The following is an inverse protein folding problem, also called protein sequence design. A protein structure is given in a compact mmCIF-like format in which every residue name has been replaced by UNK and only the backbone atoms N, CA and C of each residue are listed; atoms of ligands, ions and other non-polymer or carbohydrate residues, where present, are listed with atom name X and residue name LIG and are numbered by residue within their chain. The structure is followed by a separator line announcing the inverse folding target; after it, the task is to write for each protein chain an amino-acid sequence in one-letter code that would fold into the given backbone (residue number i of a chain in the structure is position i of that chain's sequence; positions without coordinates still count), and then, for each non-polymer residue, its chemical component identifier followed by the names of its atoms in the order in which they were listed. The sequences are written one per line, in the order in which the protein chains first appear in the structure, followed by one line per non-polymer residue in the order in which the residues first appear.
data_IF_433155973246
#
_entry.id   IF_433155973246
#
_cell.length_a   1.000
_cell.length_b   1.000
_cell.length_c   1.000
_cell.angle_alpha   90.00
_cell.angle_beta   90.00
_cell.angle_gamma   90.00
#
_symmetry.space_group_name_H-M   'P 1'
#
loop_
_entity.id
_entity.type
_entity.pdbx_description
1 polymer ?
2 polymer ?
3 water ?
#
# COMPACT_ATOMS: atom_id res chain seq x y z
N UNK A 1 33.48 -11.89 5.39
CA UNK A 1 32.16 -11.79 4.71
C UNK A 1 31.08 -11.19 5.63
N UNK A 2 30.01 -10.69 5.01
CA UNK A 2 28.93 -9.99 5.72
C UNK A 2 27.98 -10.92 6.44
N UNK A 3 27.38 -10.42 7.52
CA UNK A 3 26.45 -11.18 8.34
C UNK A 3 25.34 -11.81 7.48
N UNK A 4 24.75 -11.02 6.60
CA UNK A 4 23.62 -11.48 5.83
C UNK A 4 23.99 -12.68 4.93
N UNK A 5 25.16 -12.61 4.28
CA UNK A 5 25.61 -13.67 3.39
C UNK A 5 25.97 -14.98 4.11
N UNK A 6 26.29 -14.91 5.39
CA UNK A 6 26.63 -16.08 6.18
C UNK A 6 25.40 -16.86 6.71
N UNK A 7 24.20 -16.29 6.63
CA UNK A 7 23.02 -16.95 7.21
C UNK A 7 22.74 -18.31 6.56
N UNK A 8 22.26 -19.26 7.36
CA UNK A 8 21.88 -20.57 6.82
C UNK A 8 20.62 -20.47 5.94
N UNK A 9 20.49 -21.31 4.90
CA UNK A 9 19.24 -21.35 4.13
C UNK A 9 17.99 -21.50 4.99
N UNK A 10 18.06 -22.26 6.08
CA UNK A 10 16.92 -22.43 6.95
C UNK A 10 16.53 -21.11 7.65
N UNK A 11 17.51 -20.27 7.94
CA UNK A 11 17.22 -18.92 8.43
C UNK A 11 16.62 -18.01 7.36
N UNK A 12 17.20 -17.99 6.16
CA UNK A 12 16.61 -17.19 5.06
C UNK A 12 15.14 -17.56 4.82
N UNK A 13 14.85 -18.85 4.87
CA UNK A 13 13.53 -19.40 4.64
C UNK A 13 12.45 -18.88 5.61
N UNK A 14 12.83 -18.64 6.87
CA UNK A 14 11.89 -18.13 7.88
C UNK A 14 11.49 -16.66 7.66
N UNK A 15 12.24 -15.92 6.86
CA UNK A 15 11.84 -14.54 6.52
C UNK A 15 10.71 -14.50 5.49
N UNK A 16 10.49 -15.60 4.77
CA UNK A 16 9.52 -15.58 3.67
C UNK A 16 8.10 -15.23 4.15
N UNK A 17 7.49 -14.24 3.48
CA UNK A 17 6.14 -13.76 3.80
C UNK A 17 6.08 -12.88 5.05
N UNK A 18 7.23 -12.47 5.57
CA UNK A 18 7.31 -11.50 6.65
C UNK A 18 7.65 -10.14 6.09
N UNK A 19 7.17 -9.09 6.75
CA UNK A 19 7.53 -7.73 6.40
C UNK A 19 8.78 -7.32 7.14
N UNK A 20 9.69 -6.70 6.40
CA UNK A 20 11.05 -6.54 6.81
C UNK A 20 11.54 -5.14 6.44
N UNK A 21 12.48 -4.64 7.21
CA UNK A 21 13.19 -3.40 6.90
C UNK A 21 14.62 -3.77 6.62
N UNK A 22 15.13 -3.35 5.47
CA UNK A 22 16.48 -3.66 5.06
C UNK A 22 17.27 -2.38 4.93
N UNK A 23 18.42 -2.36 5.57
CA UNK A 23 19.38 -1.30 5.42
C UNK A 23 20.46 -1.82 4.50
N UNK A 24 20.89 -1.00 3.56
CA UNK A 24 21.85 -1.40 2.54
C UNK A 24 22.88 -0.29 2.30
N UNK A 25 23.91 -0.60 1.53
CA UNK A 25 25.00 0.32 1.21
C UNK A 25 24.52 1.73 0.86
N UNK A 26 25.32 2.72 1.25
CA UNK A 26 25.09 4.14 0.93
C UNK A 26 23.76 4.67 1.44
N UNK A 27 23.38 4.24 2.63
CA UNK A 27 22.17 4.74 3.33
C UNK A 27 20.84 4.44 2.63
N UNK A 28 20.83 3.47 1.73
CA UNK A 28 19.60 3.07 1.07
C UNK A 28 18.77 2.22 2.02
N UNK A 29 17.48 2.51 2.14
CA UNK A 29 16.59 1.81 3.05
C UNK A 29 15.38 1.29 2.29
N UNK A 30 14.89 0.11 2.69
CA UNK A 30 13.74 -0.51 2.04
C UNK A 30 12.86 -1.13 3.10
N UNK A 31 11.58 -1.23 2.79
CA UNK A 31 10.67 -1.97 3.61
C UNK A 31 9.75 -2.70 2.66
N UNK A 32 9.54 -3.99 2.91
CA UNK A 32 8.61 -4.78 2.14
C UNK A 32 8.50 -6.24 2.57
N UNK A 33 7.71 -7.00 1.83
CA UNK A 33 7.39 -8.38 2.18
C UNK A 33 8.36 -9.34 1.46
N UNK A 34 8.96 -10.26 2.19
CA UNK A 34 10.00 -11.13 1.59
C UNK A 34 9.36 -12.23 0.76
N UNK A 35 9.68 -12.24 -0.52
CA UNK A 35 9.33 -13.33 -1.42
C UNK A 35 10.33 -14.48 -1.36
N UNK A 36 11.62 -14.15 -1.38
CA UNK A 36 12.70 -15.13 -1.23
C UNK A 36 14.03 -14.43 -1.00
N UNK A 37 15.05 -15.25 -0.77
CA UNK A 37 16.43 -14.80 -0.82
C UNK A 37 17.17 -15.80 -1.70
N UNK A 38 17.93 -15.29 -2.65
CA UNK A 38 18.72 -16.15 -3.52
C UNK A 38 19.90 -16.76 -2.75
N UNK A 39 19.99 -18.07 -2.63
CA UNK A 39 21.10 -18.67 -1.87
C UNK A 39 22.47 -18.58 -2.56
N UNK A 40 22.52 -18.20 -3.82
CA UNK A 40 23.78 -18.05 -4.54
C UNK A 40 24.38 -16.65 -4.24
N UNK A 41 23.60 -15.59 -4.44
CA UNK A 41 24.07 -14.21 -4.31
C UNK A 41 23.68 -13.57 -2.99
N UNK A 42 22.76 -14.21 -2.27
CA UNK A 42 22.06 -13.63 -1.11
C UNK A 42 21.22 -12.40 -1.43
N UNK A 43 20.86 -12.18 -2.69
CA UNK A 43 19.92 -11.13 -3.07
C UNK A 43 18.58 -11.37 -2.39
N UNK A 44 18.04 -10.33 -1.77
CA UNK A 44 16.72 -10.44 -1.14
C UNK A 44 15.67 -9.83 -2.03
N UNK A 45 14.55 -10.51 -2.18
CA UNK A 45 13.49 -10.03 -3.03
C UNK A 45 12.30 -9.60 -2.15
N UNK A 46 11.91 -8.32 -2.27
CA UNK A 46 10.76 -7.75 -1.54
C UNK A 46 9.61 -7.36 -2.45
N UNK A 47 8.39 -7.59 -1.99
CA UNK A 47 7.17 -7.15 -2.66
C UNK A 47 6.60 -5.96 -1.86
N UNK A 48 6.20 -4.92 -2.59
CA UNK A 48 5.55 -3.75 -1.99
C UNK A 48 4.20 -3.53 -2.60
N UNK A 49 3.20 -3.42 -1.74
CA UNK A 49 1.86 -2.97 -2.10
C UNK A 49 1.84 -1.45 -1.82
N UNK A 50 1.86 -0.67 -2.88
CA UNK A 50 2.14 0.76 -2.80
C UNK A 50 0.84 1.56 -2.60
N UNK A 51 1.00 2.83 -2.22
CA UNK A 51 -0.12 3.73 -1.87
C UNK A 51 -1.13 3.95 -2.97
N UNK A 52 -0.71 3.77 -4.22
CA UNK A 52 -1.60 3.98 -5.37
C UNK A 52 -2.29 2.71 -5.84
N UNK A 53 -2.16 1.64 -5.07
CA UNK A 53 -2.77 0.38 -5.43
C UNK A 53 -2.00 -0.51 -6.40
N UNK A 54 -0.82 -0.07 -6.83
CA UNK A 54 0.01 -0.87 -7.74
C UNK A 54 0.96 -1.72 -6.91
N UNK A 55 1.68 -2.61 -7.56
CA UNK A 55 2.60 -3.50 -6.85
C UNK A 55 3.99 -3.46 -7.45
N UNK A 56 5.02 -3.28 -6.62
CA UNK A 56 6.41 -3.39 -7.08
C UNK A 56 7.10 -4.62 -6.47
N UNK A 57 8.19 -5.02 -7.16
CA UNK A 57 9.08 -6.08 -6.71
C UNK A 57 10.49 -5.50 -6.75
N UNK A 58 11.22 -5.68 -5.65
CA UNK A 58 12.54 -5.10 -5.48
C UNK A 58 13.54 -6.17 -5.04
N UNK A 59 14.68 -6.23 -5.72
CA UNK A 59 15.79 -7.07 -5.27
C UNK A 59 16.87 -6.19 -4.68
N UNK A 60 17.39 -6.56 -3.53
CA UNK A 60 18.53 -5.87 -2.94
C UNK A 60 19.71 -6.83 -2.96
N UNK A 61 20.82 -6.39 -3.53
CA UNK A 61 21.96 -7.26 -3.77
C UNK A 61 22.54 -7.72 -2.44
N UNK A 62 22.80 -9.02 -2.31
CA UNK A 62 23.33 -9.59 -1.08
C UNK A 62 24.58 -8.92 -0.55
N UNK A 63 25.52 -8.58 -1.43
CA UNK A 63 26.74 -7.87 -1.05
C UNK A 63 26.48 -6.45 -0.46
N UNK A 64 25.32 -5.88 -0.77
CA UNK A 64 24.94 -4.55 -0.24
C UNK A 64 24.10 -4.58 1.03
N UNK A 65 23.63 -5.76 1.43
CA UNK A 65 22.77 -5.87 2.60
C UNK A 65 23.61 -5.65 3.88
N UNK A 66 23.14 -4.77 4.76
CA UNK A 66 23.80 -4.48 6.03
C UNK A 66 23.01 -5.09 7.20
N UNK A 67 21.74 -4.72 7.33
CA UNK A 67 20.86 -5.32 8.31
C UNK A 67 19.49 -5.63 7.74
N UNK A 68 18.84 -6.64 8.32
CA UNK A 68 17.48 -7.02 7.98
C UNK A 68 16.74 -7.23 9.31
N UNK A 69 15.60 -6.57 9.43
CA UNK A 69 14.87 -6.50 10.69
C UNK A 69 13.42 -6.80 10.40
N UNK A 70 12.85 -7.76 11.10
CA UNK A 70 11.45 -8.11 10.91
C UNK A 70 10.56 -7.05 11.61
N UNK A 71 9.52 -6.61 10.91
CA UNK A 71 8.59 -5.57 11.37
C UNK A 71 7.20 -6.10 11.61
N UNK A 72 6.81 -7.12 10.84
CA UNK A 72 5.46 -7.66 10.88
C UNK A 72 5.50 -9.13 10.47
N UNK A 73 4.81 -9.96 11.24
CA UNK A 73 4.78 -11.41 11.01
C UNK A 73 3.86 -11.80 9.88
N UNK A 74 2.95 -10.91 9.52
CA UNK A 74 2.00 -11.18 8.47
C UNK A 74 0.76 -11.81 9.06
N UNK A 75 -0.18 -12.15 8.19
CA UNK A 75 -1.38 -12.88 8.58
C UNK A 75 -1.81 -13.72 7.38
N UNK A 76 -2.90 -14.47 7.53
CA UNK A 76 -3.34 -15.37 6.47
C UNK A 76 -3.63 -14.64 5.16
N UNK A 77 -4.17 -13.42 5.25
CA UNK A 77 -4.62 -12.69 4.06
C UNK A 77 -3.47 -12.28 3.16
N UNK A 78 -2.46 -11.61 3.73
CA UNK A 78 -1.29 -11.18 2.97
C UNK A 78 -0.51 -12.38 2.43
N UNK A 79 -0.41 -13.43 3.25
CA UNK A 79 0.28 -14.66 2.87
C UNK A 79 -0.30 -15.25 1.59
N UNK A 80 -1.63 -15.25 1.47
CA UNK A 80 -2.29 -15.81 0.29
C UNK A 80 -2.03 -14.95 -0.96
N UNK A 81 -2.07 -13.63 -0.81
CA UNK A 81 -1.72 -12.73 -1.90
C UNK A 81 -0.31 -13.01 -2.41
N UNK A 82 0.63 -13.15 -1.48
CA UNK A 82 2.04 -13.37 -1.81
C UNK A 82 2.30 -14.75 -2.42
N UNK A 83 1.54 -15.75 -1.99
CA UNK A 83 1.67 -17.13 -2.46
C UNK A 83 1.20 -17.24 -3.92
N UNK A 84 0.14 -16.50 -4.24
CA UNK A 84 -0.45 -16.46 -5.59
C UNK A 84 0.45 -15.75 -6.62
N UNK A 85 1.55 -15.14 -6.16
CA UNK A 85 2.44 -14.36 -7.02
C UNK A 85 3.39 -15.25 -7.83
N UNK A 86 3.44 -15.01 -9.14
CA UNK A 86 4.29 -15.75 -10.10
C UNK A 86 4.05 -17.26 -10.08
N UNK B 1 12.23 -39.91 12.90
CA UNK B 1 13.71 -39.80 12.98
C UNK B 1 14.18 -38.41 12.49
N UNK B 2 15.24 -37.89 13.11
CA UNK B 2 15.73 -36.54 12.78
C UNK B 2 16.53 -36.58 11.47
N UNK B 3 16.09 -35.80 10.48
CA UNK B 3 16.78 -35.69 9.21
C UNK B 3 18.02 -34.80 9.37
N UNK B 4 19.12 -35.20 8.73
CA UNK B 4 20.34 -34.44 8.68
C UNK B 4 20.04 -33.00 8.33
N UNK B 5 20.70 -32.07 9.02
CA UNK B 5 20.55 -30.65 8.71
C UNK B 5 21.13 -30.30 7.35
N UNK B 6 22.14 -31.06 6.90
CA UNK B 6 22.72 -30.83 5.58
C UNK B 6 21.67 -31.03 4.49
N UNK B 7 20.88 -32.09 4.63
CA UNK B 7 19.80 -32.39 3.69
C UNK B 7 18.69 -31.31 3.78
N UNK B 8 18.32 -30.93 4.99
CA UNK B 8 17.30 -29.89 5.18
C UNK B 8 17.74 -28.57 4.59
N UNK B 9 18.99 -28.21 4.81
CA UNK B 9 19.56 -26.99 4.26
C UNK B 9 19.55 -26.97 2.73
N UNK B 10 19.93 -28.09 2.12
CA UNK B 10 20.07 -28.18 0.66
C UNK B 10 18.68 -28.10 -0.02
N UNK B 11 17.67 -28.70 0.61
CA UNK B 11 16.30 -28.61 0.14
C UNK B 11 15.75 -27.18 0.25
N UNK B 12 16.05 -26.49 1.35
CA UNK B 12 15.67 -25.10 1.50
C UNK B 12 16.39 -24.23 0.47
N UNK B 13 17.66 -24.55 0.19
CA UNK B 13 18.43 -23.88 -0.85
C UNK B 13 17.75 -24.01 -2.22
N UNK B 14 17.32 -25.21 -2.57
CA UNK B 14 16.61 -25.44 -3.82
C UNK B 14 15.31 -24.65 -3.91
N UNK B 15 14.51 -24.64 -2.83
CA UNK B 15 13.25 -23.89 -2.82
C UNK B 15 13.47 -22.38 -2.95
N UNK B 16 14.44 -21.85 -2.23
CA UNK B 16 14.78 -20.43 -2.30
C UNK B 16 15.24 -20.05 -3.68
N UNK B 17 16.05 -20.93 -4.29
CA UNK B 17 16.61 -20.65 -5.57
C UNK B 17 15.53 -20.70 -6.65
N UNK B 18 14.63 -21.66 -6.56
CA UNK B 18 13.59 -21.81 -7.56
C UNK B 18 12.72 -20.56 -7.55
N UNK B 19 12.42 -20.06 -6.36
CA UNK B 19 11.60 -18.86 -6.22
C UNK B 19 12.32 -17.66 -6.79
N UNK B 20 13.64 -17.58 -6.59
CA UNK B 20 14.43 -16.46 -7.11
C UNK B 20 14.45 -16.45 -8.64
N UNK B 21 14.65 -17.63 -9.23
CA UNK B 21 14.67 -17.73 -10.69
C UNK B 21 13.29 -17.34 -11.26
N UNK B 22 12.23 -17.78 -10.60
CA UNK B 22 10.87 -17.40 -10.97
C UNK B 22 10.69 -15.87 -10.94
N UNK B 23 11.21 -15.21 -9.91
CA UNK B 23 11.11 -13.75 -9.81
C UNK B 23 11.86 -13.05 -10.94
N UNK B 24 13.02 -13.60 -11.36
CA UNK B 24 13.79 -13.01 -12.47
C UNK B 24 13.04 -13.24 -13.79
N UNK B 25 12.49 -14.44 -13.96
CA UNK B 25 11.79 -14.75 -15.20
C UNK B 25 10.56 -13.84 -15.38
N UNK B 26 9.89 -13.51 -14.29
CA UNK B 26 8.75 -12.57 -14.34
C UNK B 26 9.14 -11.14 -14.69
N UNK B 27 10.40 -10.80 -14.47
CA UNK B 27 10.94 -9.48 -14.79
C UNK B 27 11.35 -9.31 -16.25
N UNK B 28 11.47 -10.41 -17.01
CA UNK B 28 11.91 -10.35 -18.41
C UNK B 28 10.97 -9.41 -19.22
N UNK B 29 11.57 -8.49 -19.98
CA UNK B 29 10.83 -7.55 -20.81
C UNK B 29 10.26 -6.32 -20.11
N UNK B 30 10.44 -6.19 -18.79
CA UNK B 30 9.94 -5.01 -18.10
C UNK B 30 11.03 -4.01 -17.94
N UNK B 31 10.64 -2.74 -17.85
CA UNK B 31 11.57 -1.68 -17.50
C UNK B 31 11.89 -1.81 -16.02
N UNK B 32 13.17 -1.82 -15.70
CA UNK B 32 13.59 -1.85 -14.32
C UNK B 32 14.51 -0.67 -14.04
N UNK B 33 14.44 -0.20 -12.81
CA UNK B 33 15.21 0.92 -12.32
C UNK B 33 16.25 0.37 -11.36
N UNK B 34 17.51 0.59 -11.69
CA UNK B 34 18.64 0.10 -10.95
C UNK B 34 19.15 1.24 -10.08
N UNK B 35 19.33 0.96 -8.81
CA UNK B 35 20.05 1.86 -7.92
C UNK B 35 21.48 1.41 -7.87
N UNK B 36 22.37 2.30 -8.27
CA UNK B 36 23.75 1.97 -8.48
C UNK B 36 24.58 2.55 -7.34
N UNK B 37 25.81 2.07 -7.22
CA UNK B 37 26.78 2.66 -6.30
C UNK B 37 27.18 4.01 -6.87
N UNK B 38 27.78 4.85 -6.03
CA UNK B 38 28.09 6.25 -6.35
C UNK B 38 26.85 7.15 -6.49
N UNK B 39 25.73 6.76 -5.88
CA UNK B 39 24.51 7.57 -5.85
C UNK B 39 23.69 7.64 -7.14
N UNK B 40 24.08 6.87 -8.15
CA UNK B 40 23.47 6.97 -9.48
C UNK B 40 22.27 6.01 -9.66
N UNK B 41 21.35 6.41 -10.53
CA UNK B 41 20.19 5.62 -10.94
C UNK B 41 20.27 5.40 -12.45
N UNK B 42 19.97 4.20 -12.94
CA UNK B 42 19.75 4.00 -14.38
C UNK B 42 18.59 3.04 -14.65
N UNK B 43 17.94 3.22 -15.79
CA UNK B 43 16.82 2.39 -16.19
C UNK B 43 17.09 1.61 -17.47
N UNK B 44 16.58 0.39 -17.53
CA UNK B 44 16.76 -0.47 -18.69
C UNK B 44 15.73 -1.59 -18.69
N UNK B 45 15.49 -2.18 -19.85
CA UNK B 45 14.67 -3.39 -19.95
C UNK B 45 15.51 -4.62 -19.61
N UNK B 46 14.96 -5.49 -18.77
CA UNK B 46 15.65 -6.70 -18.35
C UNK B 46 15.55 -7.86 -19.36
N UNK B 47 16.67 -8.50 -19.65
CA UNK B 47 16.73 -9.65 -20.52
C UNK B 47 17.04 -10.96 -19.81
N UNK B 48 18.08 -10.97 -18.98
CA UNK B 48 18.55 -12.18 -18.35
C UNK B 48 19.62 -11.89 -17.33
N UNK B 49 19.94 -12.90 -16.51
CA UNK B 49 21.19 -12.90 -15.77
C UNK B 49 21.90 -14.22 -16.04
N UNK B 50 23.16 -14.29 -15.69
CA UNK B 50 23.79 -15.61 -15.60
C UNK B 50 23.42 -16.30 -14.27
N UNK B 51 23.62 -17.61 -14.22
CA UNK B 51 23.27 -18.42 -13.05
C UNK B 51 24.06 -18.01 -11.80
N UNK B 52 25.30 -17.55 -11.95
CA UNK B 52 26.04 -17.01 -10.80
C UNK B 52 25.49 -15.65 -10.34
N UNK B 53 24.55 -15.07 -11.10
CA UNK B 53 24.01 -13.75 -10.85
C UNK B 53 25.13 -12.70 -10.76
N UNK B 54 26.13 -12.81 -11.62
CA UNK B 54 27.22 -11.83 -11.65
C UNK B 54 26.93 -10.68 -12.62
N UNK B 55 26.11 -10.93 -13.64
CA UNK B 55 25.76 -9.94 -14.65
C UNK B 55 24.28 -9.95 -15.02
N UNK B 56 23.73 -8.75 -15.19
CA UNK B 56 22.43 -8.58 -15.80
C UNK B 56 22.58 -8.17 -17.26
N UNK B 57 21.86 -8.85 -18.14
CA UNK B 57 21.81 -8.51 -19.54
C UNK B 57 20.58 -7.65 -19.74
N UNK B 58 20.78 -6.46 -20.27
CA UNK B 58 19.68 -5.53 -20.44
C UNK B 58 19.63 -4.98 -21.86
N UNK B 59 18.49 -4.40 -22.21
CA UNK B 59 18.32 -3.70 -23.47
C UNK B 59 17.71 -2.31 -23.21
N UNK B 60 17.80 -1.41 -24.19
CA UNK B 60 17.23 -0.07 -24.05
C UNK B 60 17.71 0.62 -22.77
N UNK B 61 19.01 0.64 -22.56
CA UNK B 61 19.65 1.29 -21.44
C UNK B 61 19.58 2.81 -21.66
N UNK B 62 18.95 3.51 -20.74
CA UNK B 62 18.90 4.97 -20.80
C UNK B 62 20.25 5.59 -20.44
N UNK B 63 20.65 6.59 -21.22
CA UNK B 63 21.83 7.39 -20.92
C UNK B 63 21.55 8.85 -21.33
N UNK B 64 22.35 9.76 -20.81
CA UNK B 64 22.24 11.19 -21.20
C UNK B 64 22.39 11.47 -22.71
N UNK B 65 23.15 10.64 -23.45
CA UNK B 65 23.29 10.83 -24.91
C UNK B 65 22.30 10.02 -25.75
N UNK B 66 21.46 9.22 -25.10
CA UNK B 66 20.38 8.50 -25.78
C UNK B 66 20.36 7.01 -25.42
N UNK B 67 19.30 6.33 -25.85
CA UNK B 67 19.04 4.93 -25.50
C UNK B 67 20.02 4.01 -26.24
N UNK B 68 20.65 3.10 -25.50
CA UNK B 68 21.57 2.10 -26.05
C UNK B 68 20.84 0.75 -26.21
N UNK B 69 21.07 0.07 -27.32
CA UNK B 69 20.28 -1.11 -27.66
C UNK B 69 20.49 -2.24 -26.63
N UNK B 70 21.71 -2.49 -26.22
CA UNK B 70 22.02 -3.59 -25.29
C UNK B 70 23.20 -3.24 -24.39
N UNK B 71 23.24 -3.83 -23.20
CA UNK B 71 24.37 -3.69 -22.30
C UNK B 71 24.43 -4.81 -21.26
N UNK B 72 25.57 -4.92 -20.59
CA UNK B 72 25.79 -5.84 -19.51
C UNK B 72 26.08 -4.99 -18.28
N UNK B 73 25.31 -5.19 -17.21
CA UNK B 73 25.53 -4.51 -15.94
C UNK B 73 26.11 -5.51 -14.95
N UNK B 74 27.23 -5.16 -14.32
CA UNK B 74 27.82 -6.03 -13.31
C UNK B 74 27.06 -5.87 -12.01
N UNK B 75 26.70 -6.99 -11.39
CA UNK B 75 25.90 -6.97 -10.17
C UNK B 75 26.69 -6.35 -9.01
N UNK B 76 28.02 -6.44 -9.04
CA UNK B 76 28.87 -5.70 -8.09
C UNK B 76 28.66 -4.15 -8.13
N UNK B 77 28.19 -3.58 -9.24
CA UNK B 77 27.89 -2.14 -9.32
C UNK B 77 26.48 -1.78 -8.87
N UNK B 78 25.66 -2.80 -8.61
CA UNK B 78 24.27 -2.58 -8.34
C UNK B 78 24.01 -2.73 -6.85
N UNK B 79 23.15 -1.86 -6.32
CA UNK B 79 22.68 -1.99 -4.94
C UNK B 79 21.29 -2.64 -4.90
N UNK B 80 20.38 -2.12 -5.70
CA UNK B 80 19.03 -2.67 -5.79
C UNK B 80 18.49 -2.51 -7.19
N UNK B 81 17.42 -3.26 -7.48
CA UNK B 81 16.66 -3.15 -8.72
C UNK B 81 15.19 -3.27 -8.41
N UNK B 82 14.35 -2.50 -9.10
CA UNK B 82 12.93 -2.54 -8.86
C UNK B 82 12.15 -2.47 -10.16
N UNK B 83 11.02 -3.13 -10.19
CA UNK B 83 10.10 -3.03 -11.30
C UNK B 83 8.68 -3.25 -10.86
N UNK B 84 7.74 -3.09 -11.77
CA UNK B 84 6.33 -3.25 -11.49
C UNK B 84 5.72 -4.29 -12.40
N UNK B 85 5.30 -5.43 -11.88
CA UNK B 85 4.67 -6.45 -12.72
C UNK B 85 3.39 -5.96 -13.42
N UNK C 1 -18.50 26.29 12.09
CA UNK C 1 -18.21 25.59 10.80
C UNK C 1 -16.76 25.82 10.30
N UNK C 2 -16.17 24.78 9.73
CA UNK C 2 -14.80 24.79 9.22
C UNK C 2 -14.68 25.45 7.85
N UNK C 3 -13.45 25.81 7.47
CA UNK C 3 -13.16 26.35 6.13
C UNK C 3 -13.40 25.39 4.96
N UNK C 4 -13.09 24.11 5.19
CA UNK C 4 -13.35 23.07 4.22
C UNK C 4 -14.86 23.07 3.90
N UNK C 5 -15.68 23.25 4.91
CA UNK C 5 -17.14 23.23 4.74
C UNK C 5 -17.65 24.36 3.82
N UNK C 6 -16.88 25.43 3.67
CA UNK C 6 -17.30 26.59 2.90
C UNK C 6 -16.97 26.50 1.41
N UNK C 7 -16.22 25.49 0.99
CA UNK C 7 -15.75 25.44 -0.39
C UNK C 7 -16.87 25.23 -1.43
N UNK C 8 -17.84 24.38 -1.10
CA UNK C 8 -18.91 24.07 -2.02
C UNK C 8 -18.54 23.08 -3.12
N UNK C 9 -19.56 22.55 -3.79
CA UNK C 9 -19.40 21.42 -4.70
C UNK C 9 -18.45 21.64 -5.86
N UNK C 10 -18.37 22.84 -6.43
CA UNK C 10 -17.49 23.01 -7.58
C UNK C 10 -16.03 22.88 -7.19
N UNK C 11 -15.66 23.34 -5.99
CA UNK C 11 -14.32 23.12 -5.47
C UNK C 11 -14.08 21.70 -4.93
N UNK C 12 -14.98 21.15 -4.10
CA UNK C 12 -14.86 19.76 -3.66
C UNK C 12 -14.63 18.75 -4.81
N UNK C 13 -15.39 18.93 -5.89
CA UNK C 13 -15.36 18.04 -7.05
C UNK C 13 -13.97 17.93 -7.70
N UNK C 14 -13.19 19.00 -7.61
CA UNK C 14 -11.83 19.01 -8.16
C UNK C 14 -10.78 18.22 -7.35
N UNK C 15 -11.12 17.82 -6.12
CA UNK C 15 -10.27 16.96 -5.30
C UNK C 15 -10.44 15.49 -5.58
N UNK C 16 -11.48 15.13 -6.32
CA UNK C 16 -11.81 13.74 -6.55
C UNK C 16 -10.66 13.05 -7.32
N UNK C 17 -10.31 11.85 -6.86
CA UNK C 17 -9.22 11.02 -7.41
C UNK C 17 -7.81 11.58 -7.18
N UNK C 18 -7.69 12.60 -6.34
CA UNK C 18 -6.40 13.09 -5.92
C UNK C 18 -6.09 12.52 -4.56
N UNK C 19 -4.79 12.48 -4.26
CA UNK C 19 -4.29 12.03 -2.98
C UNK C 19 -4.06 13.24 -2.12
N UNK C 20 -4.45 13.13 -0.86
CA UNK C 20 -4.63 14.28 -0.02
C UNK C 20 -4.14 13.96 1.40
N UNK C 21 -3.56 14.95 2.07
CA UNK C 21 -3.33 14.90 3.51
C UNK C 21 -4.40 15.76 4.19
N UNK C 22 -5.07 15.19 5.18
CA UNK C 22 -6.10 15.88 5.94
C UNK C 22 -5.70 15.93 7.38
N UNK C 23 -5.70 17.12 7.95
CA UNK C 23 -5.54 17.34 9.38
C UNK C 23 -6.92 17.61 9.96
N UNK C 24 -7.20 17.04 11.14
CA UNK C 24 -8.51 17.11 11.77
C UNK C 24 -8.43 17.38 13.26
N UNK C 25 -9.61 17.55 13.88
CA UNK C 25 -9.71 17.84 15.32
C UNK C 25 -8.89 16.85 16.18
N UNK C 26 -8.33 17.36 17.27
CA UNK C 26 -7.59 16.55 18.25
C UNK C 26 -6.38 15.84 17.65
N UNK C 27 -5.63 16.56 16.81
CA UNK C 27 -4.36 16.07 16.24
C UNK C 27 -4.49 14.83 15.36
N UNK C 28 -5.70 14.54 14.86
CA UNK C 28 -5.85 13.43 13.95
C UNK C 28 -5.37 13.79 12.55
N UNK C 29 -4.72 12.85 11.89
CA UNK C 29 -4.09 13.09 10.61
C UNK C 29 -4.40 11.89 9.71
N UNK C 30 -4.67 12.17 8.44
CA UNK C 30 -5.02 11.14 7.48
C UNK C 30 -4.38 11.44 6.14
N UNK C 31 -4.22 10.41 5.33
CA UNK C 31 -3.72 10.55 3.97
C UNK C 31 -4.34 9.45 3.13
N UNK C 32 -4.86 9.83 1.97
CA UNK C 32 -5.59 8.91 1.12
C UNK C 32 -6.16 9.53 -0.14
N UNK C 33 -6.85 8.72 -0.92
CA UNK C 33 -7.39 9.13 -2.21
C UNK C 33 -8.87 9.54 -2.10
N UNK C 34 -9.20 10.75 -2.54
CA UNK C 34 -10.56 11.26 -2.38
C UNK C 34 -11.51 10.58 -3.33
N UNK C 35 -12.48 9.89 -2.77
CA UNK C 35 -13.54 9.27 -3.56
C UNK C 35 -14.70 10.23 -3.75
N UNK C 36 -15.10 10.92 -2.68
CA UNK C 36 -16.14 11.94 -2.76
C UNK C 36 -16.06 12.84 -1.54
N UNK C 37 -16.91 13.87 -1.57
CA UNK C 37 -17.17 14.69 -0.41
C UNK C 37 -18.68 14.86 -0.35
N UNK C 38 -19.28 14.59 0.80
CA UNK C 38 -20.71 14.76 0.95
C UNK C 38 -21.07 16.26 0.90
N UNK C 39 -21.93 16.66 -0.03
CA UNK C 39 -22.27 18.08 -0.12
C UNK C 39 -23.18 18.61 1.00
N UNK C 40 -23.83 17.75 1.77
CA UNK C 40 -24.64 18.17 2.90
C UNK C 40 -23.78 18.53 4.16
N UNK C 41 -22.80 17.69 4.44
CA UNK C 41 -21.98 17.74 5.66
C UNK C 41 -20.49 18.15 5.43
N UNK C 42 -20.08 18.10 4.17
CA UNK C 42 -18.68 18.15 3.76
C UNK C 42 -17.83 16.98 4.28
N UNK C 43 -18.42 15.85 4.66
CA UNK C 43 -17.66 14.67 5.06
C UNK C 43 -16.81 14.20 3.86
N UNK C 44 -15.54 13.93 4.09
CA UNK C 44 -14.61 13.46 3.05
C UNK C 44 -14.45 11.98 3.11
N UNK C 45 -14.57 11.31 1.96
CA UNK C 45 -14.35 9.89 1.89
C UNK C 45 -13.00 9.61 1.23
N UNK C 46 -12.11 8.97 1.97
CA UNK C 46 -10.79 8.62 1.49
C UNK C 46 -10.65 7.11 1.32
N UNK C 47 -9.92 6.71 0.28
CA UNK C 47 -9.58 5.32 0.00
C UNK C 47 -8.09 5.16 0.27
N UNK C 48 -7.72 4.10 1.00
CA UNK C 48 -6.33 3.78 1.24
C UNK C 48 -5.99 2.39 0.70
N UNK C 49 -4.90 2.32 -0.06
CA UNK C 49 -4.31 1.05 -0.51
C UNK C 49 -3.16 0.80 0.47
N UNK C 50 -3.37 -0.13 1.38
CA UNK C 50 -2.48 -0.30 2.51
C UNK C 50 -1.30 -1.24 2.15
N UNK C 51 -0.30 -1.19 3.01
CA UNK C 51 0.99 -1.88 2.89
C UNK C 51 0.89 -3.39 2.76
N UNK C 52 -0.22 -3.97 3.21
CA UNK C 52 -0.43 -5.41 3.20
C UNK C 52 -1.32 -5.82 2.05
N UNK C 53 -1.55 -4.90 1.13
CA UNK C 53 -2.37 -5.19 -0.04
C UNK C 53 -3.86 -5.06 0.17
N UNK C 54 -4.30 -4.76 1.40
CA UNK C 54 -5.75 -4.62 1.67
C UNK C 54 -6.18 -3.19 1.33
N UNK C 55 -7.49 -2.95 1.29
CA UNK C 55 -8.02 -1.61 1.02
C UNK C 55 -8.98 -1.15 2.14
N UNK C 56 -8.79 0.08 2.64
CA UNK C 56 -9.71 0.70 3.61
C UNK C 56 -10.40 1.94 3.02
N UNK C 57 -11.54 2.28 3.64
CA UNK C 57 -12.32 3.47 3.31
C UNK C 57 -12.55 4.20 4.62
N UNK C 58 -12.24 5.50 4.63
CA UNK C 58 -12.28 6.35 5.81
C UNK C 58 -13.13 7.59 5.54
N UNK C 59 -14.16 7.82 6.35
CA UNK C 59 -14.86 9.10 6.35
C UNK C 59 -14.29 10.02 7.41
N UNK C 60 -14.08 11.29 7.06
CA UNK C 60 -13.67 12.29 8.01
C UNK C 60 -14.77 13.36 8.02
N UNK C 61 -15.35 13.64 9.19
CA UNK C 61 -16.50 14.55 9.27
C UNK C 61 -16.10 15.96 8.90
N UNK C 62 -16.91 16.59 8.06
CA UNK C 62 -16.65 17.94 7.59
C UNK C 62 -16.34 18.92 8.70
N UNK C 63 -17.09 18.86 9.80
CA UNK C 63 -16.93 19.81 10.92
C UNK C 63 -15.58 19.63 11.62
N UNK C 64 -14.99 18.44 11.51
CA UNK C 64 -13.67 18.10 12.09
C UNK C 64 -12.45 18.38 11.19
N UNK C 65 -12.68 18.59 9.90
CA UNK C 65 -11.61 18.92 8.95
C UNK C 65 -11.02 20.30 9.26
N UNK C 66 -9.69 20.33 9.46
CA UNK C 66 -8.96 21.58 9.64
C UNK C 66 -8.26 22.02 8.35
N UNK C 67 -7.42 21.15 7.77
CA UNK C 67 -6.78 21.45 6.49
C UNK C 67 -6.77 20.25 5.57
N UNK C 68 -6.73 20.53 4.28
CA UNK C 68 -6.65 19.51 3.24
C UNK C 68 -5.61 19.99 2.23
N UNK C 69 -4.53 19.24 2.06
CA UNK C 69 -3.52 19.55 1.03
C UNK C 69 -3.39 18.42 0.03
N UNK C 70 -3.32 18.76 -1.24
CA UNK C 70 -3.13 17.79 -2.30
C UNK C 70 -1.65 17.34 -2.37
N UNK C 71 -1.44 16.03 -2.30
CA UNK C 71 -0.10 15.39 -2.32
C UNK C 71 0.27 14.83 -3.69
N UNK C 72 -0.71 14.40 -4.46
CA UNK C 72 -0.48 13.69 -5.70
C UNK C 72 -1.72 13.81 -6.59
N UNK C 73 -1.53 14.20 -7.85
CA UNK C 73 -2.65 14.42 -8.77
C UNK C 73 -3.23 13.13 -9.33
N UNK C 74 -2.55 12.02 -9.10
CA UNK C 74 -3.00 10.72 -9.54
C UNK C 74 -2.64 10.48 -10.99
N UNK C 75 -2.86 9.26 -11.45
CA UNK C 75 -2.67 8.90 -12.85
C UNK C 75 -3.90 8.14 -13.33
N UNK C 76 -3.88 7.69 -14.59
CA UNK C 76 -5.01 6.98 -15.17
C UNK C 76 -5.29 5.65 -14.44
N UNK C 77 -4.23 4.93 -14.06
CA UNK C 77 -4.35 3.64 -13.38
C UNK C 77 -5.14 3.74 -12.07
N UNK C 78 -4.73 4.67 -11.21
CA UNK C 78 -5.38 4.89 -9.92
C UNK C 78 -6.82 5.29 -10.12
N UNK C 79 -7.03 6.25 -11.01
CA UNK C 79 -8.34 6.79 -11.33
C UNK C 79 -9.36 5.69 -11.64
N UNK C 80 -8.94 4.69 -12.40
CA UNK C 80 -9.85 3.63 -12.83
C UNK C 80 -10.27 2.71 -11.66
N UNK C 81 -9.34 2.42 -10.76
CA UNK C 81 -9.64 1.65 -9.55
C UNK C 81 -10.66 2.37 -8.67
N UNK C 82 -10.43 3.67 -8.44
CA UNK C 82 -11.32 4.50 -7.63
C UNK C 82 -12.70 4.63 -8.28
N UNK C 83 -12.72 4.74 -9.60
CA UNK C 83 -13.95 5.02 -10.35
C UNK C 83 -14.98 3.89 -10.28
N UNK C 84 -14.50 2.66 -10.08
CA UNK C 84 -15.36 1.47 -10.10
C UNK C 84 -15.69 0.93 -8.70
N UNK C 85 -15.28 1.64 -7.65
CA UNK C 85 -15.36 1.13 -6.28
C UNK C 85 -16.77 0.79 -5.82
N UNK C 86 -17.65 1.78 -5.83
CA UNK C 86 -19.04 1.57 -5.44
C UNK C 86 -19.98 2.14 -6.51
N UNK D 3 -24.20 27.35 -19.35
CA UNK D 3 -24.83 26.77 -18.13
C UNK D 3 -24.51 27.65 -16.92
N UNK D 4 -25.54 27.99 -16.15
CA UNK D 4 -25.35 28.89 -15.02
C UNK D 4 -24.50 28.25 -13.92
N UNK D 5 -23.96 29.10 -13.06
CA UNK D 5 -23.22 28.65 -11.89
C UNK D 5 -24.08 27.79 -10.96
N UNK D 6 -25.33 28.18 -10.70
CA UNK D 6 -26.22 27.41 -9.82
C UNK D 6 -26.47 26.01 -10.40
N UNK D 7 -26.66 25.93 -11.72
CA UNK D 7 -26.92 24.65 -12.38
C UNK D 7 -25.69 23.73 -12.37
N UNK D 8 -24.51 24.30 -12.59
CA UNK D 8 -23.29 23.51 -12.58
C UNK D 8 -23.00 22.93 -11.19
N UNK D 9 -23.23 23.72 -10.15
CA UNK D 9 -22.95 23.22 -8.81
C UNK D 9 -24.03 22.22 -8.34
N UNK D 10 -25.26 22.36 -8.84
CA UNK D 10 -26.30 21.38 -8.56
C UNK D 10 -25.95 20.03 -9.23
N UNK D 11 -25.34 20.07 -10.41
CA UNK D 11 -24.85 18.86 -11.06
C UNK D 11 -23.70 18.21 -10.28
N UNK D 12 -22.75 19.00 -9.82
CA UNK D 12 -21.66 18.48 -8.99
C UNK D 12 -22.22 17.86 -7.71
N UNK D 13 -23.14 18.58 -7.08
CA UNK D 13 -23.77 18.18 -5.84
C UNK D 13 -24.45 16.82 -5.94
N UNK D 14 -25.27 16.62 -6.98
CA UNK D 14 -25.95 15.33 -7.20
C UNK D 14 -24.95 14.17 -7.31
N UNK D 15 -23.87 14.37 -8.06
CA UNK D 15 -22.86 13.33 -8.27
C UNK D 15 -22.03 13.02 -7.00
N UNK D 16 -21.67 14.08 -6.25
CA UNK D 16 -20.99 13.93 -4.96
C UNK D 16 -21.85 13.20 -3.94
N UNK D 17 -23.11 13.60 -3.84
CA UNK D 17 -24.06 13.04 -2.91
C UNK D 17 -24.33 11.56 -3.20
N UNK D 18 -24.55 11.22 -4.48
CA UNK D 18 -24.80 9.83 -4.90
C UNK D 18 -23.62 8.93 -4.50
N UNK D 19 -22.41 9.40 -4.75
CA UNK D 19 -21.21 8.65 -4.39
C UNK D 19 -21.09 8.47 -2.88
N UNK D 20 -21.48 9.50 -2.12
CA UNK D 20 -21.40 9.44 -0.67
C UNK D 20 -22.36 8.40 -0.11
N UNK D 21 -23.60 8.40 -0.61
CA UNK D 21 -24.62 7.47 -0.12
C UNK D 21 -24.26 6.03 -0.47
N UNK D 22 -23.70 5.82 -1.66
CA UNK D 22 -23.20 4.51 -2.05
C UNK D 22 -22.10 4.04 -1.13
N UNK D 23 -21.23 4.95 -0.68
CA UNK D 23 -20.15 4.58 0.23
C UNK D 23 -20.71 4.16 1.59
N UNK D 24 -21.81 4.77 2.02
CA UNK D 24 -22.44 4.39 3.28
C UNK D 24 -23.14 3.05 3.15
N UNK D 25 -23.80 2.82 2.01
CA UNK D 25 -24.47 1.55 1.75
C UNK D 25 -23.46 0.38 1.76
N UNK D 26 -22.27 0.61 1.21
CA UNK D 26 -21.22 -0.41 1.18
C UNK D 26 -20.64 -0.72 2.55
N UNK D 27 -20.83 0.17 3.51
CA UNK D 27 -20.35 -0.01 4.88
C UNK D 27 -21.32 -0.83 5.76
N UNK D 28 -22.55 -1.05 5.30
CA UNK D 28 -23.58 -1.73 6.10
C UNK D 28 -23.12 -3.15 6.43
N UNK D 29 -23.23 -3.52 7.72
CA UNK D 29 -22.85 -4.83 8.21
C UNK D 29 -21.36 -5.05 8.44
N UNK D 30 -20.55 -4.00 8.30
CA UNK D 30 -19.11 -4.13 8.46
C UNK D 30 -18.73 -3.64 9.83
N UNK D 31 -17.62 -4.19 10.34
CA UNK D 31 -16.98 -3.66 11.54
C UNK D 31 -16.32 -2.33 11.16
N UNK D 32 -16.62 -1.28 11.94
CA UNK D 32 -16.15 0.06 11.64
C UNK D 32 -15.43 0.57 12.87
N UNK D 33 -14.22 1.10 12.69
CA UNK D 33 -13.52 1.80 13.76
C UNK D 33 -13.83 3.30 13.72
N UNK D 34 -14.43 3.78 14.81
CA UNK D 34 -14.77 5.18 15.01
C UNK D 34 -13.75 5.88 15.86
N UNK D 35 -13.40 7.09 15.45
CA UNK D 35 -12.63 8.01 16.25
C UNK D 35 -13.57 9.13 16.65
N UNK D 36 -13.81 9.24 17.96
CA UNK D 36 -14.74 10.21 18.53
C UNK D 36 -14.00 11.34 19.25
N UNK D 37 -14.76 12.38 19.61
CA UNK D 37 -14.27 13.47 20.44
C UNK D 37 -13.83 12.94 21.80
N UNK D 38 -12.98 13.71 22.48
CA UNK D 38 -12.35 13.34 23.76
C UNK D 38 -11.46 12.08 23.70
N UNK D 39 -10.89 11.80 22.54
CA UNK D 39 -9.94 10.70 22.39
C UNK D 39 -10.53 9.30 22.48
N UNK D 40 -11.85 9.20 22.37
CA UNK D 40 -12.52 7.91 22.45
C UNK D 40 -12.40 7.19 21.11
N UNK D 41 -11.93 5.95 21.15
CA UNK D 41 -11.91 5.08 19.99
C UNK D 41 -12.78 3.89 20.30
N UNK D 42 -13.67 3.54 19.38
CA UNK D 42 -14.49 2.35 19.53
C UNK D 42 -14.75 1.71 18.19
N UNK D 43 -14.89 0.39 18.18
CA UNK D 43 -15.17 -0.37 16.98
C UNK D 43 -16.50 -1.12 17.09
N UNK D 44 -17.35 -0.97 16.09
CA UNK D 44 -18.70 -1.53 16.13
C UNK D 44 -19.24 -1.79 14.75
N UNK D 45 -20.19 -2.71 14.68
CA UNK D 45 -20.92 -3.00 13.43
C UNK D 45 -21.87 -1.88 13.04
N UNK D 46 -21.79 -1.44 11.80
CA UNK D 46 -22.60 -0.34 11.30
C UNK D 46 -23.86 -0.90 10.64
N UNK D 47 -25.03 -0.45 11.11
CA UNK D 47 -26.30 -0.95 10.63
C UNK D 47 -27.01 0.00 9.68
N UNK D 48 -27.07 1.28 10.01
CA UNK D 48 -27.78 2.27 9.19
C UNK D 48 -27.55 3.70 9.66
N UNK D 49 -28.04 4.66 8.88
CA UNK D 49 -28.21 6.03 9.33
C UNK D 49 -29.68 6.38 9.32
N UNK D 50 -30.02 7.48 9.98
CA UNK D 50 -31.35 8.08 9.78
C UNK D 50 -31.35 8.80 8.41
N UNK D 51 -32.49 9.40 8.06
CA UNK D 51 -32.67 9.95 6.72
C UNK D 51 -31.75 11.14 6.46
N UNK D 52 -31.52 11.96 7.49
CA UNK D 52 -30.66 13.14 7.35
C UNK D 52 -29.18 12.86 7.64
N UNK D 53 -28.81 11.60 7.86
CA UNK D 53 -27.43 11.22 8.22
C UNK D 53 -26.86 12.07 9.37
N UNK D 54 -27.65 12.21 10.43
CA UNK D 54 -27.19 12.86 11.65
C UNK D 54 -26.72 11.86 12.72
N UNK D 55 -27.17 10.60 12.59
CA UNK D 55 -26.81 9.52 13.52
C UNK D 55 -26.47 8.24 12.78
N UNK D 56 -25.50 7.50 13.30
CA UNK D 56 -25.19 6.16 12.83
C UNK D 56 -25.72 5.13 13.84
N UNK D 57 -26.49 4.18 13.34
CA UNK D 57 -26.97 3.05 14.10
C UNK D 57 -25.88 1.98 14.09
N UNK D 58 -25.54 1.52 15.29
CA UNK D 58 -24.37 0.68 15.50
C UNK D 58 -24.73 -0.42 16.50
N UNK D 59 -24.16 -1.61 16.32
CA UNK D 59 -24.23 -2.66 17.33
C UNK D 59 -22.85 -3.26 17.64
N UNK D 60 -22.72 -3.81 18.83
CA UNK D 60 -21.47 -4.39 19.29
C UNK D 60 -21.74 -5.57 20.22
N UNK D 61 -21.26 -6.75 19.83
CA UNK D 61 -21.38 -7.92 20.69
C UNK D 61 -20.45 -7.76 21.90
N UNK D 62 -21.03 -7.87 23.09
CA UNK D 62 -20.25 -7.85 24.33
C UNK D 62 -19.80 -9.30 24.55
N UNK D 63 -18.60 -9.59 24.07
CA UNK D 63 -18.19 -10.98 23.84
C UNK D 63 -18.10 -11.83 25.10
N UNK D 64 -17.60 -11.31 26.21
CA UNK D 64 -17.48 -12.12 27.41
C UNK D 64 -18.85 -12.59 27.95
N UNK D 65 -19.90 -11.82 27.71
CA UNK D 65 -21.24 -12.10 28.29
C UNK D 65 -22.30 -12.50 27.25
N UNK D 66 -21.95 -12.49 25.96
CA UNK D 66 -22.91 -12.81 24.90
C UNK D 66 -24.12 -11.87 24.80
N UNK D 67 -23.93 -10.59 25.10
CA UNK D 67 -25.00 -9.58 25.05
C UNK D 67 -24.80 -8.65 23.85
N UNK D 68 -25.79 -8.61 22.97
CA UNK D 68 -25.80 -7.70 21.82
C UNK D 68 -26.19 -6.29 22.30
N UNK D 69 -25.28 -5.33 22.14
CA UNK D 69 -25.53 -3.94 22.48
C UNK D 69 -25.82 -3.14 21.21
N UNK D 70 -26.56 -2.04 21.38
CA UNK D 70 -26.97 -1.14 20.32
C UNK D 70 -26.84 0.29 20.79
N UNK D 71 -26.62 1.20 19.85
CA UNK D 71 -26.55 2.63 20.16
C UNK D 71 -26.68 3.48 18.91
N UNK D 72 -26.99 4.75 19.12
CA UNK D 72 -26.90 5.76 18.07
C UNK D 72 -25.68 6.60 18.37
N UNK D 73 -24.74 6.65 17.42
CA UNK D 73 -23.60 7.57 17.51
C UNK D 73 -24.00 8.81 16.73
N UNK D 74 -23.79 9.97 17.33
CA UNK D 74 -24.08 11.24 16.67
C UNK D 74 -22.92 11.64 15.79
N UNK D 75 -23.19 12.01 14.54
CA UNK D 75 -22.14 12.45 13.64
C UNK D 75 -21.38 13.66 14.19
N UNK D 76 -22.07 14.48 14.99
CA UNK D 76 -21.45 15.66 15.62
C UNK D 76 -20.35 15.30 16.64
N UNK D 77 -20.42 14.10 17.20
CA UNK D 77 -19.38 13.57 18.10
C UNK D 77 -18.29 12.76 17.39
N UNK D 78 -18.48 12.44 16.10
CA UNK D 78 -17.51 11.66 15.32
C UNK D 78 -16.48 12.56 14.62
N UNK D 79 -15.21 12.19 14.70
CA UNK D 79 -14.15 12.79 13.91
C UNK D 79 -13.96 12.02 12.59
N UNK D 80 -13.75 10.71 12.70
CA UNK D 80 -13.63 9.85 11.54
C UNK D 80 -14.14 8.44 11.79
N UNK D 81 -14.39 7.74 10.70
CA UNK D 81 -14.72 6.31 10.70
C UNK D 81 -13.98 5.55 9.57
N UNK D 82 -13.50 4.35 9.84
CA UNK D 82 -12.82 3.51 8.85
C UNK D 82 -13.30 2.08 8.88
N UNK D 83 -13.36 1.46 7.70
CA UNK D 83 -13.61 0.04 7.55
C UNK D 83 -12.93 -0.53 6.29
N UNK D 84 -12.97 -1.85 6.16
CA UNK D 84 -12.41 -2.52 4.98
C UNK D 84 -13.52 -3.23 4.22
N UNK D 85 -13.81 -2.82 2.98
CA UNK D 85 -14.85 -3.52 2.20
C UNK D 85 -14.48 -4.97 1.89
#
# INVERSE_FOLDING_TARGET
MSEWMKKGPLEWQDYIYKEVRVTASEKNEYKGWVLTTDPVSANIVLVNFLEDGSMSVTGIMGHAVQTVETMNEGDHRVREKLMHLF
AQESLESQEQRARAALRERYLRSLLAMVGHQVSFTLHEGVRVAAHFGATDLDVANFYVSQLQTPIGVQAEALLRCSDIISYTFKP
MSEWMKKGPLEWQDYIYKEVRVTASEKNEYKGWVLTTDPVSANIVLVNFLEDGSMSVTGIMGHAVQTVETMNEGDHRVREKLMHLF
AQESLESQEQRARAALRERYLRSLLAMVGHQVSFTLHEGVRVAAHFGATDLDVANFYVSQLQTPIGVQAEALLRCSDIISYTFKP
#
